data_IF_871654915728
#
_entry.id   IF_871654915728
#
_cell.length_a   1.000
_cell.length_b   1.000
_cell.length_c   1.000
_cell.angle_alpha   90.00
_cell.angle_beta   90.00
_cell.angle_gamma   90.00
#
_symmetry.space_group_name_H-M   'P 1'
#
loop_
_entity.id
_entity.type
_entity.pdbx_description
1 polymer ?
#
# COMPACT_ATOMS: atom_id res chain seq x y z
N UNK A 1 -6.59 -40.37 60.27
CA UNK A 1 -6.58 -41.29 59.25
C UNK A 1 -7.71 -40.48 58.61
N UNK A 2 -7.98 -40.34 57.76
CA UNK A 2 -6.37 -40.04 56.53
C UNK A 2 -6.02 -38.51 55.32
N UNK A 3 -5.30 -38.67 55.13
CA UNK A 3 -4.45 -37.32 54.48
C UNK A 3 -4.59 -37.43 53.07
N UNK A 4 -4.06 -36.28 52.43
CA UNK A 4 -4.00 -35.58 51.05
C UNK A 4 -4.86 -36.08 50.38
N UNK A 5 -4.68 -34.65 48.55
CA UNK A 5 -3.52 -34.03 48.39
C UNK A 5 -4.20 -33.02 47.68
N UNK A 6 -3.36 -31.57 47.75
CA UNK A 6 -3.53 -30.43 46.79
C UNK A 6 -2.83 -31.04 45.79
N UNK A 7 -2.90 -30.83 44.62
CA UNK A 7 -1.68 -30.70 43.71
C UNK A 7 -1.44 -29.00 43.21
N UNK A 8 0.01 -29.24 43.04
CA UNK A 8 0.48 -27.77 42.96
C UNK A 8 1.05 -28.38 41.17
N UNK A 9 0.05 -26.90 40.58
CA UNK A 9 0.77 -26.98 38.99
C UNK A 9 2.49 -26.00 39.09
N UNK A 10 3.36 -26.90 38.58
CA UNK A 10 5.01 -26.44 38.32
C UNK A 10 4.69 -25.39 37.05
N UNK A 11 4.96 -24.39 37.51
CA UNK A 11 5.31 -23.57 36.42
C UNK A 11 6.63 -24.00 35.67
N UNK A 12 6.91 -24.11 34.43
CA UNK A 12 7.81 -24.28 33.78
C UNK A 12 8.58 -23.25 32.63
N UNK A 13 9.34 -22.44 33.66
CA UNK A 13 10.13 -21.64 33.35
C UNK A 13 10.82 -21.92 31.57
N UNK A 14 10.50 -21.94 30.43
CA UNK A 14 10.93 -22.01 29.36
C UNK A 14 11.65 -20.75 28.86
N UNK A 15 13.14 -20.56 28.69
CA UNK A 15 13.67 -19.51 27.81
C UNK A 15 13.72 -19.68 26.13
N UNK A 16 14.17 -18.19 25.67
CA UNK A 16 13.98 -18.45 24.09
C UNK A 16 15.57 -19.19 23.65
N UNK A 17 15.29 -20.12 21.97
CA UNK A 17 16.20 -20.14 21.33
C UNK A 17 16.66 -19.06 20.42
N UNK A 18 18.24 -18.91 21.20
CA UNK A 18 19.30 -17.97 20.61
C UNK A 18 18.83 -18.62 18.88
N UNK A 19 19.03 -18.27 17.68
CA UNK A 19 19.49 -18.42 16.62
C UNK A 19 20.33 -17.54 16.40
N UNK A 20 21.42 -18.09 15.91
CA UNK A 20 23.30 -17.54 15.91
C UNK A 20 23.25 -18.04 14.31
N UNK A 21 22.85 -16.78 13.56
CA UNK A 21 23.49 -16.84 11.82
C UNK A 21 24.58 -16.05 11.49
N UNK A 22 25.69 -17.50 11.84
CA UNK A 22 26.53 -17.30 11.11
C UNK A 22 27.06 -17.16 9.29
N UNK A 23 27.13 -15.67 9.50
CA UNK A 23 27.88 -15.37 7.74
C UNK A 23 28.90 -15.45 7.79
N UNK A 24 29.54 -16.73 7.31
CA UNK A 24 31.42 -16.86 6.52
C UNK A 24 31.36 -15.65 5.57
N UNK A 25 31.63 -14.29 5.27
CA UNK A 25 32.09 -14.01 4.15
C UNK A 25 33.96 -14.28 3.83
N UNK A 26 33.94 -15.29 3.18
CA UNK A 26 35.53 -15.49 2.70
C UNK A 26 35.58 -14.86 1.13
N UNK A 27 36.49 -13.42 1.68
CA UNK A 27 37.38 -12.59 1.21
C UNK A 27 38.74 -13.38 0.83
N UNK A 28 39.16 -13.55 -0.59
CA UNK A 28 40.29 -13.82 -1.34
C UNK A 28 41.15 -12.78 -1.45
N UNK A 29 42.16 -12.47 -0.50
CA UNK A 29 43.08 -11.28 -0.50
C UNK A 29 45.00 -11.74 -0.94
N UNK A 30 44.84 -11.13 -2.37
CA UNK A 30 46.55 -12.21 -3.05
C UNK A 30 46.54 -11.75 -4.44
N UNK A 31 47.60 -11.41 -5.06
CA UNK A 31 48.35 -10.26 -4.72
C UNK A 31 48.77 -10.05 -6.48
N UNK A 32 49.76 -8.99 -5.72
CA UNK A 32 50.47 -8.12 -7.43
C UNK A 32 51.26 -9.60 -8.17
N UNK A 33 51.59 -9.16 -9.15
CA UNK A 33 52.31 -9.86 -9.96
C UNK A 33 52.42 -9.36 -11.52
N UNK A 34 53.37 -8.40 -12.20
CA UNK A 34 53.94 -8.25 -13.46
C UNK A 34 53.42 -8.88 -14.48
N UNK A 35 54.43 -7.59 -15.58
CA UNK A 35 54.67 -7.90 -16.63
C UNK A 35 53.30 -8.24 -18.15
N UNK A 36 53.21 -7.05 -18.66
CA UNK A 36 53.30 -6.87 -19.69
C UNK A 36 53.83 -7.87 -21.18
N UNK A 37 52.23 -8.03 -21.67
CA UNK A 37 52.34 -8.31 -22.91
C UNK A 37 51.60 -7.48 -23.80
N UNK A 38 52.23 -6.37 -24.47
CA UNK A 38 51.55 -5.65 -25.81
C UNK A 38 51.46 -6.70 -27.52
N UNK A 39 49.79 -7.17 -27.11
CA UNK A 39 49.12 -8.10 -28.50
C UNK A 39 48.45 -6.26 -29.12
N UNK A 40 48.97 -6.46 -30.01
CA UNK A 40 47.96 -5.38 -31.02
C UNK A 40 47.11 -6.66 -31.89
N UNK A 41 45.48 -5.70 -31.69
CA UNK A 41 44.89 -7.00 -32.55
C UNK A 41 43.98 -5.28 -32.65
N UNK A 42 44.00 -5.01 -33.76
CA UNK A 42 42.73 -3.85 -34.57
C UNK A 42 41.61 -4.94 -34.49
N UNK A 43 40.62 -4.89 -33.81
CA UNK A 43 39.17 -5.52 -33.73
C UNK A 43 38.36 -4.27 -34.11
N UNK A 44 38.19 -4.68 -35.31
CA UNK A 44 36.89 -3.69 -35.81
C UNK A 44 35.73 -4.04 -34.78
N UNK A 45 35.23 -2.89 -34.51
CA UNK A 45 33.73 -2.77 -33.79
C UNK A 45 33.10 -2.66 -35.04
N UNK A 46 32.38 -3.88 -35.14
CA UNK A 46 30.90 -3.89 -35.78
C UNK A 46 30.12 -3.42 -34.27
N UNK A 47 29.23 -2.42 -35.16
CA UNK A 47 28.08 -1.45 -34.20
C UNK A 47 27.33 -3.07 -33.95
N UNK A 48 26.79 -2.87 -32.68
CA UNK A 48 25.69 -4.47 -32.30
C UNK A 48 24.38 -3.53 -33.33
N UNK A 49 23.51 -3.63 -33.57
CA UNK A 49 22.40 -3.28 -34.05
C UNK A 49 21.67 -2.70 -32.96
N UNK A 50 21.30 -1.35 -33.00
CA UNK A 50 20.79 -0.99 -31.87
C UNK A 50 19.27 -1.36 -32.18
N UNK A 51 19.29 -1.97 -31.73
CA UNK A 51 17.66 -2.44 -31.55
C UNK A 51 16.95 -1.30 -31.20
N UNK A 52 16.27 -0.45 -31.82
CA UNK A 52 15.36 0.75 -31.64
C UNK A 52 14.87 0.09 -30.71
N UNK A 53 15.08 0.52 -29.49
CA UNK A 53 14.25 0.79 -28.39
C UNK A 53 12.75 1.42 -28.44
N UNK A 54 11.66 0.16 -29.14
CA UNK A 54 10.29 1.32 -29.70
C UNK A 54 10.29 1.98 -28.54
N UNK A 55 9.42 3.54 -29.29
CA UNK A 55 9.60 4.58 -27.65
C UNK A 55 8.15 3.40 -26.29
N UNK A 56 8.88 3.21 -25.59
CA UNK A 56 8.12 1.59 -24.54
C UNK A 56 6.93 2.73 -24.32
N UNK A 57 5.57 1.75 -24.76
CA UNK A 57 4.38 2.73 -24.49
C UNK A 57 4.14 2.97 -22.70
N UNK A 58 4.18 3.96 -22.80
CA UNK A 58 4.43 4.56 -21.19
C UNK A 58 2.95 3.95 -20.57
N UNK A 59 3.41 3.27 -20.09
CA UNK A 59 1.99 3.05 -19.23
C UNK A 59 1.60 3.70 -18.14
N UNK A 60 0.17 3.98 -18.13
CA UNK A 60 -0.34 5.27 -17.38
C UNK A 60 -0.43 4.40 -15.94
N UNK A 61 0.21 5.28 -14.94
CA UNK A 61 -0.10 4.80 -13.55
C UNK A 61 -0.34 6.22 -13.01
N UNK A 62 -1.20 6.26 -11.43
CA UNK A 62 -1.65 7.57 -10.21
C UNK A 62 -1.11 6.54 -9.22
N UNK A 63 -0.20 7.65 -8.11
CA UNK A 63 -0.74 7.49 -6.42
C UNK A 63 -0.90 8.90 -6.38
N UNK A 64 -1.78 8.43 -4.97
CA UNK A 64 -2.51 9.90 -4.73
C UNK A 64 -2.00 9.66 -3.26
N UNK A 65 -1.82 10.86 -2.22
CA UNK A 65 -2.33 10.22 -0.91
C UNK A 65 -3.09 11.93 -0.36
N UNK A 66 -3.99 10.84 0.38
CA UNK A 66 -5.36 11.53 1.37
C UNK A 66 -4.88 13.08 2.41
N UNK A 67 -5.69 13.77 2.59
CA UNK A 67 -5.35 15.03 3.47
C UNK A 67 -7.13 15.47 3.62
N UNK A 68 -7.01 15.89 4.93
CA UNK A 68 -8.23 16.18 5.27
C UNK A 68 -8.86 17.63 4.69
N UNK A 69 -10.25 17.57 4.76
CA UNK A 69 -10.59 18.92 4.40
C UNK A 69 -11.05 19.98 5.55
N UNK A 70 -11.65 20.75 5.28
CA UNK A 70 -12.38 21.90 6.31
C UNK A 70 -13.91 20.97 6.96
N UNK A 71 -14.13 19.95 5.93
CA UNK A 71 -15.83 19.51 6.09
C UNK A 71 -15.74 18.16 6.31
N UNK A 72 -14.67 17.59 6.88
CA UNK A 72 -14.43 16.30 7.05
C UNK A 72 -14.18 15.20 6.49
N UNK A 73 -13.75 15.85 5.08
CA UNK A 73 -13.79 14.76 4.02
C UNK A 73 -12.51 13.94 4.10
N UNK A 74 -12.77 13.25 2.80
CA UNK A 74 -10.99 12.50 2.40
C UNK A 74 -10.61 13.20 1.40
N UNK A 75 -9.77 14.20 0.87
CA UNK A 75 -9.31 14.57 -0.24
C UNK A 75 -8.08 13.81 -1.38
N UNK A 76 -7.47 13.70 -2.27
CA UNK A 76 -6.83 13.04 -2.51
C UNK A 76 -5.88 14.11 -3.66
N UNK A 77 -4.82 14.13 -3.34
CA UNK A 77 -3.88 14.90 -4.19
C UNK A 77 -2.58 14.26 -4.73
N UNK A 78 -1.76 14.68 -5.58
CA UNK A 78 -1.02 13.83 -6.62
C UNK A 78 0.58 14.84 -6.41
N UNK A 79 0.63 15.59 -5.98
CA UNK A 79 1.47 17.15 -5.67
C UNK A 79 2.70 17.24 -4.76
N UNK A 80 2.79 16.21 -4.23
CA UNK A 80 3.32 16.21 -2.66
C UNK A 80 3.75 14.28 -2.56
N UNK A 81 4.91 14.06 -1.33
CA UNK A 81 5.00 12.95 -0.63
C UNK A 81 5.05 11.60 -1.72
N UNK A 82 6.07 11.90 -3.17
CA UNK A 82 5.76 10.51 -3.72
C UNK A 82 4.57 10.45 -4.51
N UNK A 83 3.37 11.22 -4.35
CA UNK A 83 2.60 11.23 -5.07
C UNK A 83 2.50 11.60 -6.63
N UNK A 84 2.14 10.97 -7.55
CA UNK A 84 2.29 11.00 -9.03
C UNK A 84 0.97 10.68 -9.54
N UNK A 85 0.87 11.81 -11.16
CA UNK A 85 -0.25 11.32 -12.19
C UNK A 85 0.90 11.05 -13.15
N UNK A 86 0.83 10.23 -14.43
CA UNK A 86 1.57 9.61 -15.01
C UNK A 86 0.84 9.51 -16.92
N UNK A 87 1.36 9.62 -17.39
CA UNK A 87 0.79 9.23 -19.03
C UNK A 87 -0.57 9.39 -19.03
N UNK A 88 -1.00 10.86 -18.84
CA UNK A 88 -2.59 10.49 -19.35
C UNK A 88 -3.22 10.98 -17.93
N UNK A 89 -3.11 9.77 -16.79
CA UNK A 89 -3.84 10.19 -15.31
C UNK A 89 -4.18 11.45 -15.39
N UNK A 90 -5.28 12.06 -14.44
CA UNK A 90 -5.43 13.03 -13.96
C UNK A 90 -6.77 13.06 -12.76
N UNK A 91 -6.98 13.64 -12.36
CA UNK A 91 -7.59 14.21 -10.81
C UNK A 91 -8.05 14.91 -11.07
N UNK A 92 -9.75 14.96 -11.20
CA UNK A 92 -10.84 15.77 -11.01
C UNK A 92 -12.06 15.65 -10.04
N UNK A 93 -12.34 16.62 -9.46
CA UNK A 93 -13.56 16.87 -8.49
C UNK A 93 -13.27 15.10 -7.64
N UNK A 94 -12.28 15.65 -7.04
CA UNK A 94 -11.94 13.87 -6.11
C UNK A 94 -11.84 12.71 -6.88
N UNK A 95 -11.96 12.54 -8.29
CA UNK A 95 -11.85 11.23 -8.79
C UNK A 95 -10.72 11.12 -9.51
N UNK A 96 -10.16 10.14 -9.88
CA UNK A 96 -8.99 9.76 -10.96
C UNK A 96 -9.78 9.23 -12.21
N UNK A 97 -9.66 9.73 -13.32
CA UNK A 97 -9.39 10.00 -14.22
C UNK A 97 -9.44 8.66 -15.12
N UNK A 98 -9.39 7.57 -16.00
CA UNK A 98 -8.71 6.90 -16.53
C UNK A 98 -8.50 7.45 -18.15
N UNK A 99 -7.38 6.92 -18.28
CA UNK A 99 -6.92 8.17 -20.11
C UNK A 99 -6.85 6.78 -21.05
N UNK A 100 -6.65 5.82 -21.10
CA UNK A 100 -7.19 4.66 -22.14
C UNK A 100 -7.62 3.84 -21.55
N UNK A 101 -9.06 3.04 -22.71
CA UNK A 101 -9.16 1.77 -22.10
C UNK A 101 -8.34 0.54 -22.15
N UNK A 102 -8.52 -0.34 -20.94
CA UNK A 102 -7.67 -1.84 -20.80
C UNK A 102 -7.82 -1.96 -19.52
N UNK A 103 -7.15 -3.11 -18.90
CA UNK A 103 -6.70 -3.53 -17.69
C UNK A 103 -5.90 -2.62 -16.24
N UNK A 104 -6.48 -2.73 -15.70
CA UNK A 104 -5.92 -1.48 -14.38
C UNK A 104 -5.80 -2.43 -13.16
N UNK A 105 -4.76 -2.21 -12.34
CA UNK A 105 -4.91 -2.57 -11.26
C UNK A 105 -4.90 -1.32 -10.31
N UNK A 106 -5.98 -1.32 -9.56
CA UNK A 106 -6.62 -0.16 -8.74
C UNK A 106 -6.12 -0.66 -7.17
N UNK A 107 -5.87 0.06 -6.25
CA UNK A 107 -5.78 -0.32 -4.78
C UNK A 107 -5.98 0.86 -4.09
N UNK A 108 -6.15 0.77 -2.70
CA UNK A 108 -6.20 1.89 -1.74
C UNK A 108 -5.89 1.43 -0.64
N UNK A 109 -5.45 2.30 0.85
CA UNK A 109 -5.47 2.00 1.69
C UNK A 109 -6.08 2.65 2.77
N UNK A 110 -6.50 3.07 4.04
CA UNK A 110 -6.62 3.48 4.74
C UNK A 110 -6.49 3.17 6.13
N UNK A 111 -5.96 3.98 6.92
CA UNK A 111 -5.46 3.71 8.44
C UNK A 111 -6.78 4.85 9.59
N UNK A 112 -7.29 4.08 10.14
CA UNK A 112 -8.01 4.83 11.23
C UNK A 112 -7.62 4.72 12.34
N UNK A 113 -7.78 5.22 13.14
CA UNK A 113 -7.01 5.19 14.84
C UNK A 113 -8.33 6.28 15.92
N UNK A 114 -8.37 5.55 16.90
CA UNK A 114 -8.83 6.76 17.96
C UNK A 114 -8.62 6.05 19.24
N UNK A 115 -9.12 6.98 20.46
CA UNK A 115 -9.12 6.80 21.57
C UNK A 115 -9.68 5.80 22.73
N UNK A 116 -9.27 5.01 23.22
CA UNK A 116 -10.16 4.62 24.34
C UNK A 116 -11.91 5.20 24.87
N UNK A 117 -12.57 4.95 24.97
CA UNK A 117 -14.56 4.82 25.43
C UNK A 117 -13.54 5.51 27.11
N UNK A 118 -14.40 6.63 27.26
CA UNK A 118 -14.11 7.32 29.26
C UNK A 118 -14.68 6.04 29.76
N UNK A 119 -14.44 5.35 30.90
CA UNK A 119 -14.88 4.34 31.85
C UNK A 119 -16.17 4.73 32.50
N UNK A 120 -16.80 5.90 31.93
CA UNK A 120 -18.29 6.05 32.29
C UNK A 120 -18.70 6.12 31.18
N UNK A 121 -18.31 6.14 30.02
CA UNK A 121 -19.31 6.26 28.56
C UNK A 121 -19.74 4.71 28.60
N UNK A 122 -20.78 4.14 28.02
CA UNK A 122 -21.36 3.28 27.35
C UNK A 122 -20.72 2.88 26.09
N UNK A 123 -19.64 1.89 25.75
CA UNK A 123 -19.20 1.85 24.23
C UNK A 123 -20.52 1.52 23.04
N UNK A 124 -20.25 2.70 22.75
CA UNK A 124 -21.16 2.29 21.18
C UNK A 124 -20.07 1.66 19.50
N UNK A 125 -20.57 0.84 19.14
CA UNK A 125 -19.99 0.33 18.02
C UNK A 125 -19.66 1.23 16.59
N UNK A 126 -18.16 1.71 16.31
CA UNK A 126 -18.04 2.76 15.47
C UNK A 126 -17.75 2.04 14.53
N UNK A 127 -18.60 1.61 13.64
CA UNK A 127 -18.71 1.18 11.83
C UNK A 127 -17.57 2.20 10.92
N UNK A 128 -17.07 1.45 10.94
CA UNK A 128 -15.89 2.05 9.48
C UNK A 128 -15.62 0.84 8.26
N UNK A 129 -15.56 1.64 7.38
CA UNK A 129 -15.81 0.96 5.88
C UNK A 129 -14.74 2.01 4.57
N UNK A 130 -14.29 1.62 3.68
CA UNK A 130 -13.60 2.14 2.77
C UNK A 130 -14.18 1.31 1.59
N UNK A 131 -14.43 2.29 0.79
CA UNK A 131 -14.52 1.82 -0.83
C UNK A 131 -14.32 2.40 -2.01
N UNK A 132 -13.55 1.79 -3.26
CA UNK A 132 -13.39 2.44 -4.31
C UNK A 132 -14.34 2.53 -5.08
N UNK A 133 -15.07 3.13 -5.77
CA UNK A 133 -16.32 3.22 -6.70
C UNK A 133 -15.72 3.89 -8.00
N UNK A 134 -17.03 2.97 -8.92
CA UNK A 134 -16.31 3.30 -10.45
C UNK A 134 -17.52 4.33 -10.54
N UNK A 135 -17.35 5.34 -11.37
CA UNK A 135 -18.50 6.06 -12.06
C UNK A 135 -18.13 5.94 -13.68
N UNK A 136 -19.12 5.46 -14.64
CA UNK A 136 -18.76 5.42 -16.15
C UNK A 136 -19.99 5.51 -16.97
N UNK A 137 -19.95 6.13 -18.42
CA UNK A 137 -21.22 6.48 -18.92
C UNK A 137 -21.87 5.48 -18.98
N UNK A 138 -21.58 4.09 -18.90
CA UNK A 138 -22.57 2.57 -19.16
C UNK A 138 -23.25 3.21 -18.05
N UNK A 139 -23.48 3.35 -16.52
CA UNK A 139 -23.92 3.38 -15.44
C UNK A 139 -24.17 4.80 -14.78
N UNK A 140 -25.40 5.23 -14.75
CA UNK A 140 -25.62 6.50 -14.08
C UNK A 140 -25.40 6.45 -12.62
N UNK A 141 -24.87 5.92 -12.23
CA UNK A 141 -24.63 5.88 -10.42
C UNK A 141 -23.12 5.01 -10.27
N UNK A 142 -23.14 5.28 -9.06
CA UNK A 142 -21.76 4.62 -8.89
C UNK A 142 -21.70 3.54 -8.09
N UNK A 143 -20.80 2.91 -8.72
CA UNK A 143 -20.97 1.21 -8.78
C UNK A 143 -19.42 0.73 -7.88
N UNK A 144 -19.48 0.15 -6.82
CA UNK A 144 -18.67 -0.17 -5.69
C UNK A 144 -17.70 -0.97 -6.43
N UNK A 145 -16.15 -1.38 -6.90
CA UNK A 145 -15.50 -2.07 -7.00
C UNK A 145 -14.69 -2.97 -5.99
N UNK A 146 -14.33 -2.18 -5.16
CA UNK A 146 -13.74 -2.87 -4.06
C UNK A 146 -14.23 -1.96 -2.50
N UNK A 147 -14.90 -3.00 -1.75
CA UNK A 147 -15.33 -2.30 -0.17
C UNK A 147 -14.89 -3.67 0.60
N UNK A 148 -14.20 -2.62 1.86
CA UNK A 148 -14.01 -2.87 3.35
C UNK A 148 -14.25 -2.60 3.98
N UNK A 149 -14.72 -3.30 5.00
CA UNK A 149 -15.42 -2.82 6.60
C UNK A 149 -14.98 -3.97 7.60
N UNK A 150 -14.93 -2.74 8.84
CA UNK A 150 -14.64 -2.88 10.27
C UNK A 150 -15.38 -2.63 11.21
N UNK A 151 -15.74 -3.24 12.29
CA UNK A 151 -16.16 -2.76 13.59
C UNK A 151 -15.40 -2.77 14.36
N UNK A 152 -15.65 -1.46 15.44
CA UNK A 152 -14.42 -1.64 16.63
C UNK A 152 -15.54 -0.99 17.69
N UNK A 153 -15.31 -1.92 18.55
CA UNK A 153 -15.67 -1.16 20.10
C UNK A 153 -14.76 -0.49 20.54
N UNK A 154 -14.78 0.34 21.03
CA UNK A 154 -13.94 1.35 21.96
C UNK A 154 -14.26 0.49 23.34
N UNK A 155 -12.88 0.22 23.40
CA UNK A 155 -12.27 -0.14 24.61
C UNK A 155 -12.36 0.78 25.66
N UNK A 156 -12.13 -0.15 27.14
CA UNK A 156 -11.25 0.59 28.54
C UNK A 156 -9.59 1.09 28.42
N UNK A 157 -9.42 -0.02 27.45
CA UNK A 157 -7.78 -0.44 27.20
C UNK A 157 -6.92 0.14 26.52
N UNK A 158 -6.90 1.36 26.08
CA UNK A 158 -6.10 2.44 25.18
C UNK A 158 -6.28 2.85 23.96
N UNK A 159 -5.32 3.10 23.14
CA UNK A 159 -6.26 3.61 21.70
C UNK A 159 -6.41 2.75 21.13
N UNK A 160 -7.10 2.48 19.83
CA UNK A 160 -7.37 1.30 18.98
C UNK A 160 -6.45 2.22 17.50
N UNK A 161 -6.57 0.72 16.32
CA UNK A 161 -5.67 1.20 15.24
C UNK A 161 -6.20 0.03 14.15
N UNK A 162 -6.34 0.94 13.33
CA UNK A 162 -7.42 -0.51 12.31
C UNK A 162 -6.68 0.41 11.00
N UNK A 163 -6.22 -1.03 9.98
CA UNK A 163 -5.75 -0.54 9.15
C UNK A 163 -6.87 -1.36 7.93
N UNK A 164 -6.91 -0.83 6.70
CA UNK A 164 -7.91 -1.58 5.44
C UNK A 164 -6.99 -1.16 4.44
N UNK A 165 -6.39 -2.32 3.60
CA UNK A 165 -5.92 -1.97 2.09
C UNK A 165 -6.80 -3.00 1.21
N UNK A 166 -6.85 -2.31 0.15
CA UNK A 166 -7.82 -3.76 -1.14
C UNK A 166 -6.76 -3.05 -2.27
N UNK A 167 -6.99 -4.40 -3.41
CA UNK A 167 -6.57 -4.21 -4.82
C UNK A 167 -6.64 -5.31 -5.52
N UNK A 168 -7.01 -4.69 -6.68
CA UNK A 168 -7.86 -5.86 -7.64
C UNK A 168 -7.81 -5.25 -9.29
N UNK A 169 -7.76 -6.35 -10.18
CA UNK A 169 -7.65 -5.95 -11.95
C UNK A 169 -9.18 -5.48 -12.53
N UNK A 170 -8.98 -4.60 -12.89
CA UNK A 170 -10.64 -4.27 -13.25
C UNK A 170 -9.95 -3.73 -14.74
N UNK A 171 -11.27 -4.47 -15.91
CA UNK A 171 -11.02 -3.77 -17.18
C UNK A 171 -11.89 -2.35 -17.35
N UNK A 172 -11.22 -1.35 -17.29
CA UNK A 172 -11.80 0.00 -17.29
C UNK A 172 -12.30 0.73 -18.50
N UNK A 173 -12.79 1.27 -19.06
CA UNK A 173 -12.87 2.23 -20.34
C UNK A 173 -12.53 3.63 -19.53
N UNK A 174 -11.84 4.03 -21.55
CA UNK A 174 -11.35 6.01 -21.26
C UNK A 174 -12.42 6.89 -20.99
N UNK A 175 -12.39 7.57 -19.91
CA UNK A 175 -13.05 8.46 -19.50
C UNK A 175 -13.65 7.95 -17.98
N UNK A 176 -13.63 6.71 -17.46
CA UNK A 176 -14.26 6.22 -16.81
C UNK A 176 -13.38 7.12 -15.16
N UNK A 177 -14.14 7.16 -14.10
CA UNK A 177 -13.61 8.26 -13.00
C UNK A 177 -13.67 6.89 -11.57
N UNK A 178 -13.20 6.81 -11.16
CA UNK A 178 -12.54 6.11 -10.34
C UNK A 178 -12.75 6.99 -8.70
N UNK A 179 -13.26 6.75 -7.60
CA UNK A 179 -13.39 7.71 -6.41
C UNK A 179 -13.65 6.59 -5.55
N UNK A 180 -13.43 7.17 -3.77
CA UNK A 180 -13.65 6.65 -3.06
C UNK A 180 -14.72 7.40 -1.70
N UNK A 181 -15.33 6.05 -1.51
CA UNK A 181 -16.67 6.74 -0.21
C UNK A 181 -15.45 5.81 0.95
N UNK A 182 -16.17 6.65 2.13
CA UNK A 182 -15.44 6.42 3.62
C UNK A 182 -15.85 6.77 4.82
N UNK A 183 -16.16 5.55 5.49
CA UNK A 183 -17.32 5.86 6.67
C UNK A 183 -16.12 5.50 7.67
N UNK A 184 -16.16 6.59 9.10
CA UNK A 184 -15.97 7.32 9.74
C UNK A 184 -14.39 7.91 9.55
N UNK A 185 -14.34 9.11 8.99
CA UNK A 185 -13.44 10.08 8.29
C UNK A 185 -12.68 10.69 9.08
N UNK A 186 -13.43 11.19 10.35
CA UNK A 186 -12.99 11.78 12.03
C UNK A 186 -12.04 10.70 12.20
N UNK A 187 -11.57 9.66 12.10
CA UNK A 187 -10.81 8.44 12.91
C UNK A 187 -9.63 7.73 11.84
N UNK A 188 -9.93 9.10 10.53
CA UNK A 188 -8.63 8.77 9.62
C UNK A 188 -6.70 9.31 10.10
N UNK A 189 -5.95 8.52 9.80
CA UNK A 189 -4.86 8.72 10.78
C UNK A 189 -3.77 9.33 9.01
N UNK A 190 -3.87 10.26 9.20
CA UNK A 190 -3.78 11.29 7.09
C UNK A 190 -2.27 11.25 7.43
N UNK A 191 -2.10 9.84 7.05
CA UNK A 191 0.41 10.36 6.64
C UNK A 191 0.32 9.79 5.22
N UNK A 192 0.93 9.80 4.25
CA UNK A 192 1.24 9.66 2.98
C UNK A 192 1.09 8.16 2.86
N UNK A 193 1.70 7.50 4.05
CA UNK A 193 2.06 5.99 3.88
C UNK A 193 0.61 5.19 4.78
N UNK A 194 -0.26 5.85 5.25
CA UNK A 194 -1.24 5.79 5.65
C UNK A 194 -3.08 5.90 5.02
N UNK A 195 -2.37 6.54 4.00
CA UNK A 195 -4.12 6.95 3.50
C UNK A 195 -3.76 7.09 1.70
N UNK A 196 -3.75 6.38 0.96
CA UNK A 196 -3.40 6.27 -0.57
C UNK A 196 -4.50 5.32 -1.13
N UNK A 197 -4.53 6.29 -2.49
CA UNK A 197 -5.42 5.59 -3.51
C UNK A 197 -4.00 5.85 -4.85
N UNK A 198 -4.50 4.52 -5.74
CA UNK A 198 -3.88 4.51 -6.78
C UNK A 198 -4.21 3.51 -7.71
N UNK A 199 -3.55 3.86 -9.01
CA UNK A 199 -4.39 2.69 -10.63
C UNK A 199 -2.83 3.08 -11.44
N UNK A 200 -2.58 1.31 -11.70
CA UNK A 200 -1.79 1.63 -12.95
C UNK A 200 -2.25 0.35 -14.11
N UNK A 201 -2.31 1.16 -15.38
CA UNK A 201 -2.37 -0.15 -16.53
C UNK A 201 -1.35 -1.07 -16.68
N UNK A 202 -2.02 -1.94 -17.03
CA UNK A 202 -1.37 -3.64 -17.08
C UNK A 202 -0.52 -3.53 -18.47
#
# INVERSE_FOLDING_TARGET
MTLLGRLHLLRVLGTPPVFLLGLLLALPLGAQGLSGVRFSAARTAHPLPQKHLTHGILKPAAHLVGYPSKQNSLLWRASTDRAFLRHGFSLSNNSLLIPTSGLYFVYSQVVFSGESCSPRAIPTPIYLAHEVQLFSSQYPFHVPLLSAQKSVYPGLQGPWVRSMYQGAVFLLSKGDQLSTHTDGISHLHFSPSSVFFGAFAL
#
